data_IF_259795457854
#
_entry.id   IF_259795457854
#
_cell.length_a   1.000
_cell.length_b   1.000
_cell.length_c   1.000
_cell.angle_alpha   90.00
_cell.angle_beta   90.00
_cell.angle_gamma   90.00
#
_symmetry.space_group_name_H-M   'P 1'
#
loop_
_entity.id
_entity.type
_entity.pdbx_description
1 polymer ?
#
# COMPACT_ATOMS: atom_id res chain seq x y z
N UNK A 1 21.32 22.02 3.27
CA UNK A 1 19.94 21.39 3.66
C UNK A 1 19.23 21.36 2.45
N UNK A 2 18.81 19.69 1.97
CA UNK A 2 18.00 20.27 0.54
C UNK A 2 16.53 20.01 1.21
N UNK A 3 15.40 20.27 -0.12
CA UNK A 3 13.67 20.43 0.72
C UNK A 3 13.66 19.22 1.39
N UNK A 4 14.03 18.19 1.05
CA UNK A 4 13.58 16.41 1.82
C UNK A 4 14.10 16.89 3.20
N UNK A 5 15.39 16.99 3.23
CA UNK A 5 16.02 17.38 4.30
C UNK A 5 15.02 18.32 5.82
N UNK A 6 14.49 19.39 4.98
CA UNK A 6 13.98 20.44 5.86
C UNK A 6 12.58 20.26 6.31
N UNK A 7 11.78 19.34 5.13
CA UNK A 7 10.59 19.09 5.54
C UNK A 7 10.62 17.61 6.43
N UNK A 8 11.70 16.75 6.66
CA UNK A 8 11.74 15.58 7.62
C UNK A 8 11.42 16.51 8.66
N UNK A 9 12.75 17.60 9.32
CA UNK A 9 13.42 18.17 10.42
C UNK A 9 12.08 19.16 10.90
N UNK A 10 11.35 19.16 10.15
CA UNK A 10 9.96 20.38 10.18
C UNK A 10 8.80 19.71 10.79
N UNK A 11 8.76 17.98 10.35
CA UNK A 11 7.89 17.24 10.70
C UNK A 11 7.61 17.65 11.98
N UNK A 12 6.05 17.56 12.80
CA UNK A 12 4.99 17.68 12.08
C UNK A 12 3.87 18.87 11.94
N UNK A 13 4.62 19.85 11.12
CA UNK A 13 4.13 20.59 10.78
C UNK A 13 2.88 20.67 9.74
N UNK A 14 2.11 20.50 10.06
CA UNK A 14 0.79 20.65 9.83
C UNK A 14 0.65 21.97 8.61
N UNK A 15 1.12 23.43 8.40
CA UNK A 15 1.11 24.37 7.58
C UNK A 15 1.64 24.35 6.03
N UNK A 16 2.46 23.24 6.02
CA UNK A 16 3.19 22.41 4.84
C UNK A 16 2.93 22.45 3.82
N UNK A 17 2.91 23.44 2.57
CA UNK A 17 1.47 23.16 1.38
C UNK A 17 2.52 21.64 0.63
N UNK A 18 2.18 20.38 0.91
CA UNK A 18 2.56 19.69 -0.25
C UNK A 18 2.00 19.85 -1.60
N UNK A 19 1.37 20.60 -1.75
CA UNK A 19 0.96 20.83 -3.54
C UNK A 19 2.21 21.11 -3.82
N UNK A 20 3.01 21.90 -3.40
CA UNK A 20 3.63 23.07 -3.41
C UNK A 20 5.47 22.33 -3.52
N UNK A 21 5.36 21.33 -2.76
CA UNK A 21 6.69 20.33 -3.11
C UNK A 21 7.32 20.17 -4.08
N UNK A 22 8.33 19.84 -4.13
CA UNK A 22 8.95 20.02 -5.33
C UNK A 22 8.97 17.97 -5.87
N UNK A 23 8.41 17.72 -7.05
CA UNK A 23 9.16 16.17 -7.22
C UNK A 23 10.41 15.21 -7.06
N UNK A 24 11.23 16.38 -7.01
CA UNK A 24 12.63 15.95 -6.25
C UNK A 24 12.72 15.78 -4.98
N UNK A 25 12.14 16.38 -3.95
CA UNK A 25 11.71 16.53 -2.95
C UNK A 25 11.04 14.95 -2.53
N UNK A 26 9.90 15.13 -3.23
CA UNK A 26 8.50 14.19 -3.09
C UNK A 26 9.37 12.69 -3.02
N UNK A 27 10.10 12.69 -4.10
CA UNK A 27 11.08 11.55 -5.00
C UNK A 27 12.00 10.96 -3.31
N UNK A 28 12.93 12.05 -2.95
CA UNK A 28 13.54 11.74 -1.80
C UNK A 28 13.52 11.30 -0.51
N UNK A 29 11.91 12.06 0.05
CA UNK A 29 11.54 11.85 1.00
C UNK A 29 10.89 10.18 0.89
N UNK A 30 10.23 9.60 0.07
CA UNK A 30 9.45 8.19 -0.35
C UNK A 30 11.08 7.73 -0.23
N UNK A 31 12.20 7.71 -0.96
CA UNK A 31 13.43 6.89 -0.91
C UNK A 31 14.27 6.69 0.03
N UNK A 32 14.12 8.14 0.66
CA UNK A 32 14.73 7.65 2.32
C UNK A 32 13.72 7.23 3.48
N UNK A 33 12.79 7.60 3.36
CA UNK A 33 12.22 7.29 4.47
C UNK A 33 12.46 7.19 5.69
N UNK A 34 12.64 8.28 6.07
CA UNK A 34 13.65 8.12 7.44
C UNK A 34 12.29 8.73 8.37
N UNK A 35 11.47 9.77 7.86
CA UNK A 35 10.12 9.98 8.56
C UNK A 35 9.23 8.57 7.46
N UNK A 36 8.19 7.83 8.13
CA UNK A 36 7.33 6.72 7.72
C UNK A 36 6.39 7.68 7.19
N UNK A 37 5.69 8.77 8.00
CA UNK A 37 4.71 9.92 7.78
C UNK A 37 4.83 10.26 6.54
N UNK A 38 6.06 11.47 7.07
CA UNK A 38 6.71 12.07 5.19
C UNK A 38 6.55 10.95 3.91
N UNK A 39 7.10 10.21 4.71
CA UNK A 39 7.19 9.21 3.03
C UNK A 39 5.73 8.77 2.17
N UNK A 40 4.65 8.61 3.61
CA UNK A 40 3.51 8.02 3.18
C UNK A 40 2.69 9.34 2.34
N UNK A 41 2.52 10.50 2.99
CA UNK A 41 2.50 11.64 2.54
C UNK A 41 2.68 11.84 0.62
N UNK A 42 4.40 11.88 0.99
CA UNK A 42 5.06 12.02 -0.34
C UNK A 42 4.54 11.18 -1.39
N UNK A 43 4.55 10.23 -1.02
CA UNK A 43 3.99 9.28 -2.07
C UNK A 43 2.76 8.94 -2.76
N UNK A 44 1.58 9.62 -1.61
CA UNK A 44 0.24 9.97 -2.13
C UNK A 44 0.20 11.41 -2.66
N UNK A 45 1.23 12.15 -2.72
CA UNK A 45 1.65 13.77 -3.67
C UNK A 45 2.07 12.97 -4.85
N UNK A 46 2.87 12.02 -4.86
CA UNK A 46 3.52 11.69 -6.50
C UNK A 46 2.43 10.89 -6.95
N UNK A 47 1.72 9.89 -6.46
CA UNK A 47 0.08 9.46 -7.31
C UNK A 47 -0.54 10.25 -7.59
N UNK A 48 -1.14 11.54 -6.45
CA UNK A 48 -1.86 12.52 -6.74
C UNK A 48 -1.46 13.49 -8.82
N UNK A 49 -0.25 13.65 -8.52
CA UNK A 49 0.37 14.02 -10.02
C UNK A 49 0.63 12.87 -11.15
N UNK A 50 0.49 11.36 -10.80
CA UNK A 50 0.47 10.65 -11.78
C UNK A 50 1.85 10.29 -12.46
N UNK A 51 2.74 10.48 -11.19
CA UNK A 51 4.56 10.45 -11.19
C UNK A 51 4.60 9.02 -11.77
N UNK A 52 5.29 9.08 -12.90
CA UNK A 52 5.58 7.65 -13.29
C UNK A 52 6.45 6.14 -12.59
N UNK A 53 7.40 6.88 -11.59
CA UNK A 53 7.79 6.18 -10.63
C UNK A 53 7.02 5.94 -9.31
N UNK A 54 6.23 5.84 -9.18
CA UNK A 54 4.62 5.54 -8.26
C UNK A 54 4.88 3.77 -7.75
N UNK A 55 5.18 3.39 -9.12
CA UNK A 55 5.02 2.01 -9.07
C UNK A 55 6.19 1.12 -8.48
N UNK A 56 7.61 1.88 -8.92
CA UNK A 56 8.56 1.56 -8.20
C UNK A 56 8.90 1.90 -7.11
N UNK A 57 7.77 2.85 -6.58
CA UNK A 57 8.38 3.49 -5.09
C UNK A 57 7.59 2.41 -4.21
N UNK A 58 5.88 2.23 -4.48
CA UNK A 58 5.49 1.42 -4.15
C UNK A 58 6.09 -0.25 -3.90
N UNK A 59 6.81 -0.67 -4.91
CA UNK A 59 7.35 -1.95 -4.87
C UNK A 59 8.63 -1.59 -3.11
N UNK A 60 9.40 -0.79 -3.43
CA UNK A 60 10.58 -0.71 -2.65
C UNK A 60 10.24 -0.54 -1.25
N UNK A 61 8.99 0.36 -1.09
CA UNK A 61 8.67 0.52 0.76
C UNK A 61 7.96 -0.86 0.80
N UNK A 62 7.11 -1.46 0.21
CA UNK A 62 6.83 -3.01 0.41
C UNK A 62 7.60 -4.05 1.10
N UNK A 63 8.72 -4.13 0.26
CA UNK A 63 10.05 -5.11 0.67
C UNK A 63 10.99 -4.45 1.65
N UNK A 64 11.07 -2.93 1.69
CA UNK A 64 12.04 -2.31 2.86
C UNK A 64 11.87 -3.62 4.28
N UNK A 65 12.83 -3.66 4.67
CA UNK A 65 12.96 -3.63 6.08
C UNK A 65 13.00 -2.70 6.84
N UNK A 66 13.30 -2.13 6.22
CA UNK A 66 13.39 -0.44 7.03
C UNK A 66 11.77 0.32 7.44
N UNK A 67 11.58 -0.09 6.31
CA UNK A 67 9.85 0.66 6.13
C UNK A 67 8.97 0.14 7.29
N UNK A 68 8.37 0.81 8.21
CA UNK A 68 7.37 0.29 8.89
C UNK A 68 5.97 -0.40 8.42
N UNK A 69 5.46 -1.12 9.47
CA UNK A 69 4.16 -1.95 8.21
C UNK A 69 2.97 -1.05 8.06
N UNK A 70 2.84 0.33 8.34
CA UNK A 70 2.03 1.21 8.26
C UNK A 70 2.64 2.19 6.59
N UNK A 71 3.40 2.41 7.08
CA UNK A 71 4.29 2.68 5.48
C UNK A 71 4.26 1.50 4.69
N UNK A 72 4.67 0.69 4.31
CA UNK A 72 4.07 -0.77 4.19
C UNK A 72 3.03 -1.25 3.25
N UNK A 73 2.00 -0.90 4.54
CA UNK A 73 0.06 -1.02 4.18
C UNK A 73 0.00 0.39 3.18
N UNK A 74 0.21 1.51 3.42
CA UNK A 74 0.03 2.19 2.32
C UNK A 74 0.74 2.54 1.20
N UNK A 75 1.95 1.68 1.47
CA UNK A 75 2.05 1.52 -0.57
C UNK A 75 2.04 0.35 -1.12
N UNK A 76 1.45 -0.07 -0.19
CA UNK A 76 0.54 -1.45 -1.02
C UNK A 76 -0.98 -1.36 -1.18
N UNK A 77 -1.83 -0.35 -0.66
CA UNK A 77 -2.95 0.27 -1.00
C UNK A 77 -2.72 1.57 -2.49
N UNK A 78 -1.45 2.20 -2.17
CA UNK A 78 -1.12 3.01 -3.49
C UNK A 78 -1.14 1.66 -4.74
N UNK A 79 -0.35 0.88 -4.79
CA UNK A 79 -0.21 -0.09 -5.66
C UNK A 79 -1.58 -0.92 -6.46
N UNK A 80 -2.42 -1.32 -5.50
CA UNK A 80 -3.71 -1.79 -5.21
C UNK A 80 -4.47 -0.94 -6.17
N UNK A 81 -4.38 0.13 -5.72
CA UNK A 81 -5.34 1.10 -6.56
C UNK A 81 -4.69 1.93 -7.66
N UNK A 82 -3.12 1.61 -8.03
CA UNK A 82 -2.66 2.51 -9.09
C UNK A 82 -2.62 1.40 -10.35
N UNK A 83 -2.25 0.04 -10.27
CA UNK A 83 -1.95 -0.69 -10.72
C UNK A 83 -2.61 -1.76 -10.12
N UNK A 84 -4.22 -2.40 -9.99
CA UNK A 84 -4.81 -3.14 -9.37
C UNK A 84 -3.85 -5.07 -9.34
N UNK A 85 -3.73 -5.54 -10.88
CA UNK A 85 -3.64 -6.68 -10.51
C UNK A 85 -2.15 -7.04 -10.55
N UNK A 86 -0.98 -6.38 -10.69
CA UNK A 86 0.72 -5.88 -10.61
C UNK A 86 0.11 -6.10 -9.04
N UNK A 87 -0.90 -4.99 -8.11
CA UNK A 87 -0.92 -5.12 -6.72
C UNK A 87 -1.38 -6.82 -6.13
N UNK A 88 -2.00 -7.02 -6.55
CA UNK A 88 -2.52 -8.88 -6.47
C UNK A 88 -1.37 -9.58 -6.31
N UNK A 89 -0.96 -9.46 -7.76
CA UNK A 89 0.67 -10.03 -7.87
C UNK A 89 1.81 -9.82 -6.49
N UNK A 90 1.99 -8.70 -6.13
CA UNK A 90 2.88 -8.74 -5.36
C UNK A 90 1.97 -8.92 -3.73
N UNK A 91 1.01 -8.56 -3.75
CA UNK A 91 0.28 -9.19 -2.40
C UNK A 91 0.41 -10.76 -2.70
N UNK A 92 0.31 -11.47 -3.77
CA UNK A 92 0.55 -13.51 -3.29
C UNK A 92 1.77 -13.69 -3.11
N UNK A 93 2.94 -12.48 -3.30
CA UNK A 93 4.44 -13.22 -2.79
C UNK A 93 5.03 -12.80 -1.77
N UNK A 94 4.09 -12.11 -0.92
CA UNK A 94 4.04 -11.39 0.15
C UNK A 94 2.67 -12.15 1.48
N UNK A 95 1.85 -12.75 0.67
CA UNK A 95 1.26 -13.24 1.82
C UNK A 95 1.21 -13.51 2.61
N UNK A 96 2.27 -14.90 2.87
CA UNK A 96 2.70 -15.44 4.00
C UNK A 96 3.38 -14.70 5.03
N UNK A 97 3.81 -13.59 4.68
CA UNK A 97 4.50 -13.08 5.62
C UNK A 97 4.20 -11.44 5.84
N UNK A 98 3.26 -11.07 5.54
CA UNK A 98 2.59 -9.62 5.39
C UNK A 98 2.46 -9.22 6.66
N UNK A 99 2.05 -8.55 7.25
CA UNK A 99 2.03 -8.11 8.56
C UNK A 99 -0.22 -7.65 8.31
N UNK A 100 -0.38 -7.26 9.53
CA UNK A 100 -1.82 -7.64 10.12
C UNK A 100 -2.94 -5.86 8.83
N UNK A 101 -1.97 -5.16 8.85
CA UNK A 101 -1.93 -3.75 8.24
C UNK A 101 -2.31 -4.28 7.00
N UNK A 102 -1.12 -4.17 6.29
CA UNK A 102 -1.11 -5.17 4.86
C UNK A 102 -1.94 -6.00 4.25
N UNK A 103 -2.88 -7.39 5.19
CA UNK A 103 -3.10 -8.36 5.14
C UNK A 103 -4.44 -7.60 4.83
N UNK A 104 -5.13 -6.85 5.44
CA UNK A 104 -6.04 -5.55 5.33
C UNK A 104 -6.49 -5.30 4.26
N UNK A 105 -5.22 -4.58 3.86
CA UNK A 105 -5.66 -3.66 2.63
C UNK A 105 -5.95 -4.52 1.34
N UNK A 106 -5.23 -5.57 1.12
CA UNK A 106 -5.58 -6.69 0.45
C UNK A 106 -7.02 -7.26 0.39
N UNK A 107 -7.18 -6.86 1.66
CA UNK A 107 -8.18 -8.25 1.77
C UNK A 107 -9.78 -6.80 1.30
N UNK A 108 -9.29 -5.86 1.36
CA UNK A 108 -10.14 -4.48 1.35
C UNK A 108 -10.27 -4.12 -0.29
N UNK A 109 -9.13 -3.96 -1.11
CA UNK A 109 -8.90 -4.13 -2.18
C UNK A 109 -9.54 -4.97 -2.88
N UNK A 110 -9.50 -6.19 -2.48
CA UNK A 110 -10.37 -7.87 -3.20
C UNK A 110 -11.88 -7.04 -2.83
N UNK A 111 -12.34 -7.23 -1.67
CA UNK A 111 -13.94 -6.62 -1.46
C UNK A 111 -13.97 -5.80 -2.47
N UNK A 112 -13.41 -4.22 -2.78
CA UNK A 112 -13.62 -3.61 -3.93
C UNK A 112 -13.65 -4.07 -4.94
N UNK A 113 -12.58 -5.11 -5.84
CA UNK A 113 -12.79 -5.16 -6.98
C UNK A 113 -13.26 -6.11 -7.21
N UNK A 114 -14.31 -7.18 -6.11
CA UNK A 114 -15.41 -7.73 -6.65
C UNK A 114 -16.71 -7.37 -6.83
N UNK A 115 -16.48 -6.10 -7.08
CA UNK A 115 -17.99 -5.03 -7.76
C UNK A 115 -17.11 -4.31 -8.75
N UNK A 116 -15.89 -4.36 -8.69
CA UNK A 116 -15.39 -4.10 -10.10
C UNK A 116 -15.18 -4.29 -11.53
N UNK A 117 -14.41 -3.75 -12.20
CA UNK A 117 -14.20 -3.95 -13.54
C UNK A 117 -13.52 -5.64 -13.78
N UNK A 118 -12.28 -6.04 -12.43
CA UNK A 118 -11.26 -6.85 -12.30
C UNK A 118 -12.35 -8.32 -11.71
N UNK A 119 -13.40 -8.34 -11.80
CA UNK A 119 -14.00 -9.32 -10.74
C UNK A 119 -13.60 -10.65 -11.08
N UNK A 120 -13.98 -11.23 -12.23
CA UNK A 120 -13.62 -12.15 -13.36
C UNK A 120 -12.10 -12.69 -12.93
N UNK A 121 -11.23 -11.41 -13.19
CA UNK A 121 -9.48 -11.62 -13.59
C UNK A 121 -9.31 -12.14 -11.60
N UNK A 122 -10.02 -11.03 -11.13
CA UNK A 122 -9.44 -11.42 -9.76
C UNK A 122 -10.15 -12.37 -9.06
N UNK A 123 -11.19 -13.60 -9.55
CA UNK A 123 -11.43 -14.74 -8.50
C UNK A 123 -10.65 -15.82 -9.08
N UNK A 124 -10.49 -15.52 -10.67
CA UNK A 124 -9.26 -16.96 -11.00
C UNK A 124 -8.39 -16.78 -10.50
N UNK A 125 -7.50 -15.58 -9.97
CA UNK A 125 -6.51 -15.33 -9.07
C UNK A 125 -5.87 -15.90 -8.02
N UNK A 126 -4.62 -16.75 -7.90
CA UNK A 126 -4.02 -17.75 -6.88
C UNK A 126 -4.49 -16.95 -5.57
N UNK A 127 -4.34 -15.62 -5.61
CA UNK A 127 -4.22 -14.67 -4.15
C UNK A 127 -5.57 -15.25 -3.92
N UNK A 128 -6.86 -15.18 -4.44
CA UNK A 128 -7.81 -15.61 -3.41
C UNK A 128 -7.73 -17.22 -2.99
N UNK A 129 -7.61 -17.76 -3.38
CA UNK A 129 -7.31 -18.93 -2.84
C UNK A 129 -6.61 -18.92 -1.56
N UNK A 130 -5.37 -18.46 -1.44
CA UNK A 130 -4.51 -18.14 -0.48
C UNK A 130 -5.04 -17.57 0.12
N UNK A 131 -5.86 -16.30 0.65
CA UNK A 131 -6.48 -15.37 1.87
C UNK A 131 -7.51 -16.13 2.22
N UNK A 132 -8.36 -16.74 1.42
CA UNK A 132 -8.85 -17.93 2.13
C UNK A 132 -8.41 -18.79 3.45
N UNK A 133 -7.16 -19.22 2.80
CA UNK A 133 -6.34 -20.38 3.76
C UNK A 133 -5.80 -19.74 4.61
N UNK A 134 -5.08 -18.07 4.52
CA UNK A 134 -4.82 -17.51 5.28
C UNK A 134 -5.54 -16.62 6.54
N UNK A 135 -7.09 -16.99 6.22
CA UNK A 135 -7.86 -16.10 7.22
C UNK A 135 -9.04 -17.02 7.70
N UNK A 136 -8.52 -18.54 7.65
CA UNK A 136 -8.63 -19.67 8.37
C UNK A 136 -7.68 -19.38 10.32
N UNK A 137 -6.68 -19.18 9.73
CA UNK A 137 -5.23 -19.02 11.01
C UNK A 137 -6.00 -18.14 12.22
N UNK A 138 -5.94 -18.54 13.38
CA UNK A 138 -6.45 -17.89 14.56
C UNK A 138 -6.12 -16.89 14.68
N UNK A 139 -4.89 -16.00 14.53
CA UNK A 139 -4.17 -14.33 14.67
C UNK A 139 -5.05 -13.84 13.72
N UNK A 140 -5.81 -14.50 12.34
CA UNK A 140 -6.16 -13.35 11.47
C UNK A 140 -7.60 -13.34 12.26
N UNK A 141 -8.35 -13.66 12.69
CA UNK A 141 -9.27 -13.50 13.74
C UNK A 141 -10.08 -12.12 14.03
N UNK A 142 -10.42 -11.76 13.54
CA UNK A 142 -11.04 -10.30 13.69
C UNK A 142 -10.20 -8.97 12.83
N UNK A 143 -9.70 -9.86 11.29
CA UNK A 143 -9.51 -8.26 10.45
C UNK A 143 -10.29 -7.82 10.11
N UNK A 144 -10.61 -6.34 9.72
CA UNK A 144 -11.40 -5.71 9.21
C UNK A 144 -11.64 -6.36 7.65
N UNK A 145 -13.22 -6.33 7.23
CA UNK A 145 -13.44 -6.87 6.07
C UNK A 145 -13.31 -8.20 6.02
N UNK A 146 -12.60 -8.91 6.83
CA UNK A 146 -12.60 -10.79 6.41
C UNK A 146 -14.09 -11.20 6.32
N UNK A 147 -14.82 -10.79 6.98
CA UNK A 147 -16.44 -11.66 7.02
C UNK A 147 -17.58 -11.46 5.60
N UNK A 148 -17.01 -9.95 5.09
CA UNK A 148 -17.28 -9.65 3.99
C UNK A 148 -16.45 -10.30 2.45
N UNK A 149 -15.03 -10.57 2.95
CA UNK A 149 -14.27 -11.24 1.58
C UNK A 149 -14.74 -12.72 1.91
N UNK A 150 -15.24 -13.15 3.03
CA UNK A 150 -15.74 -14.92 2.53
C UNK A 150 -16.76 -14.96 2.02
N UNK A 151 -17.55 -13.87 2.47
CA UNK A 151 -18.92 -13.94 1.83
C UNK A 151 -19.05 -13.57 0.50
N UNK A 152 -18.56 -13.18 -0.53
CA UNK A 152 -18.25 -12.53 -1.58
C UNK A 152 -17.50 -13.32 -2.67
N UNK A 153 -16.18 -14.36 -1.96
CA UNK A 153 -15.69 -15.32 -2.65
C UNK A 153 -15.70 -16.69 -2.40
N UNK A 154 -17.09 -16.94 -1.48
CA UNK A 154 -17.70 -18.89 -1.53
C UNK A 154 -17.91 -19.15 -2.00
#
# INVERSE_FOLDING_TARGET
>A
MDEASWIQFAYPDTTLDWSGVTEEALLQLVRKHEEPNCAGLALGELRSRKHPAVEELCLLLIHSPHADQWLQASALSTLLSNSPMKGFDVALEILMVCNAPQLTEIIEAANYEYQGDLQERLFQHPLISGLKKRLQEPEMQNLPFADLFVKNFS
#
